data_IF_871355532003
#
_entry.id   IF_871355532003
#
_cell.length_a   1.000
_cell.length_b   1.000
_cell.length_c   1.000
_cell.angle_alpha   90.00
_cell.angle_beta   90.00
_cell.angle_gamma   90.00
#
_symmetry.space_group_name_H-M   'P 1'
#
loop_
_entity.id
_entity.type
_entity.pdbx_description
1 polymer ?
#
# COMPACT_ATOMS: atom_id res chain seq x y z
N UNK A 1 -15.35 -17.49 -24.69
CA UNK A 1 -14.96 -16.06 -23.77
C UNK A 1 -13.62 -16.43 -22.71
N UNK A 2 -12.69 -15.65 -23.41
CA UNK A 2 -11.60 -15.42 -22.51
C UNK A 2 -11.83 -14.93 -21.21
N UNK A 3 -11.71 -15.49 -19.48
CA UNK A 3 -11.83 -14.79 -18.86
C UNK A 3 -10.26 -13.78 -18.65
N UNK A 4 -10.61 -12.89 -18.98
CA UNK A 4 -9.48 -11.34 -18.77
C UNK A 4 -9.56 -11.58 -17.13
N UNK A 5 -8.75 -11.82 -17.07
CA UNK A 5 -9.08 -12.49 -15.19
C UNK A 5 -7.73 -10.80 -14.86
N UNK A 6 -8.41 -9.99 -14.10
CA UNK A 6 -7.56 -9.08 -14.47
C UNK A 6 -6.45 -8.46 -13.75
N UNK A 7 -5.53 -8.73 -13.82
CA UNK A 7 -3.98 -8.89 -13.01
C UNK A 7 -3.87 -7.69 -12.28
N UNK A 8 -4.08 -6.71 -13.46
CA UNK A 8 -4.23 -4.97 -12.82
C UNK A 8 -5.12 -4.68 -11.90
N UNK A 9 -6.24 -5.16 -11.69
CA UNK A 9 -7.71 -5.24 -10.57
C UNK A 9 -6.94 -6.11 -9.37
N UNK A 10 -6.18 -7.13 -9.13
CA UNK A 10 -5.71 -8.57 -9.10
C UNK A 10 -4.70 -7.35 -7.94
N UNK A 11 -3.35 -6.32 -8.71
CA UNK A 11 -2.36 -5.84 -8.02
C UNK A 11 -2.63 -4.80 -7.65
N UNK A 12 -3.95 -4.13 -7.90
CA UNK A 12 -4.98 -3.23 -6.96
C UNK A 12 -5.06 -3.12 -5.77
N UNK A 13 -5.82 -4.36 -6.15
CA UNK A 13 -6.33 -5.06 -4.21
C UNK A 13 -5.58 -5.45 -3.59
N UNK A 14 -4.29 -6.20 -3.92
CA UNK A 14 -3.43 -6.78 -3.13
C UNK A 14 -2.33 -5.52 -2.58
N UNK A 15 -2.02 -4.34 -3.13
CA UNK A 15 -1.71 -3.15 -2.91
C UNK A 15 -2.24 -2.53 -1.91
N UNK A 16 -3.62 -2.52 -2.21
CA UNK A 16 -4.61 -2.20 -0.96
C UNK A 16 -4.57 -2.82 0.62
N UNK A 17 -4.59 -4.22 -0.21
CA UNK A 17 -4.26 -4.97 1.16
C UNK A 17 -3.23 -4.85 1.91
N UNK A 18 -1.96 -4.35 1.58
CA UNK A 18 -1.10 -4.56 2.05
C UNK A 18 -0.50 -3.29 2.64
N UNK A 19 -1.10 -1.85 1.79
CA UNK A 19 -1.13 -0.48 2.92
C UNK A 19 -1.91 -0.59 4.12
N UNK A 20 -2.91 -1.44 4.19
CA UNK A 20 -3.77 -1.32 5.44
C UNK A 20 -3.33 -1.91 6.06
N UNK A 21 -2.63 -3.18 5.99
CA UNK A 21 -1.39 -4.01 6.98
C UNK A 21 -0.70 -2.87 7.61
N UNK A 22 -0.01 -2.32 6.94
CA UNK A 22 1.24 -1.42 7.28
C UNK A 22 0.70 -0.33 8.13
N UNK A 23 -0.48 0.00 7.62
CA UNK A 23 -1.04 1.26 8.47
C UNK A 23 -1.82 0.76 9.68
N UNK A 24 -1.53 -0.59 10.25
CA UNK A 24 -1.64 -1.10 11.47
C UNK A 24 -3.04 -1.74 11.44
N UNK A 25 -3.76 -1.58 10.53
CA UNK A 25 -4.96 -2.59 10.72
C UNK A 25 -5.01 -3.89 10.62
N UNK A 26 -5.89 -4.53 11.91
CA UNK A 26 -6.18 -5.89 11.65
C UNK A 26 -6.32 -6.67 10.82
N UNK A 27 -6.46 -8.00 10.45
CA UNK A 27 -6.37 -8.96 9.48
C UNK A 27 -8.09 -9.01 9.88
N UNK A 28 -8.98 -9.12 10.36
CA UNK A 28 -10.40 -8.50 10.60
C UNK A 28 -10.50 -7.48 9.91
N UNK A 29 -10.52 -6.29 10.49
CA UNK A 29 -11.04 -5.07 9.86
C UNK A 29 -10.75 -4.99 8.22
N UNK A 30 -9.26 -5.51 8.16
CA UNK A 30 -9.52 -5.30 6.38
C UNK A 30 -9.80 -6.44 5.75
N UNK A 31 -10.42 -7.87 6.05
CA UNK A 31 -11.52 -7.94 5.32
C UNK A 31 -12.75 -8.03 5.28
N UNK A 32 -13.16 -6.70 6.33
CA UNK A 32 -14.57 -6.37 6.56
C UNK A 32 -14.15 -5.13 5.86
N UNK A 33 -13.46 -4.44 4.51
CA UNK A 33 -13.47 -3.39 4.02
C UNK A 33 -14.58 -3.94 2.99
N UNK A 34 -14.76 -2.98 2.07
CA UNK A 34 -16.08 -3.03 1.19
C UNK A 34 -15.25 -2.78 -0.16
N UNK A 35 -15.37 -3.90 -1.21
CA UNK A 35 -14.79 -3.84 -2.38
C UNK A 35 -13.64 -4.70 -2.20
N UNK A 36 -13.18 -5.56 -1.28
CA UNK A 36 -12.34 -6.19 -1.07
C UNK A 36 -12.51 -7.36 -1.65
N UNK A 37 -13.38 -7.84 -1.05
CA UNK A 37 -14.45 -9.45 -1.69
C UNK A 37 -12.85 -10.52 -1.36
N UNK A 38 -13.27 -10.64 -0.11
CA UNK A 38 -11.98 -11.92 0.64
C UNK A 38 -12.10 -12.34 2.08
N UNK A 39 -11.83 -13.53 1.90
CA UNK A 39 -12.28 -13.81 3.51
C UNK A 39 -11.13 -13.75 4.36
N UNK A 40 -11.01 -13.95 5.43
CA UNK A 40 -9.78 -13.45 6.02
C UNK A 40 -9.30 -13.93 6.37
N UNK A 41 -9.21 -15.26 5.99
CA UNK A 41 -7.78 -16.64 5.30
C UNK A 41 -7.41 -16.49 4.12
N UNK A 42 -7.96 -15.63 3.40
CA UNK A 42 -7.81 -15.03 2.06
C UNK A 42 -6.92 -13.87 2.12
N UNK A 43 -7.15 -12.99 3.03
CA UNK A 43 -6.39 -11.52 3.49
C UNK A 43 -5.36 -11.92 3.91
N UNK A 44 -4.95 -12.64 5.06
CA UNK A 44 -3.66 -13.68 5.80
C UNK A 44 -2.72 -13.98 4.35
N UNK A 45 -3.11 -14.67 3.62
CA UNK A 45 -2.47 -15.40 2.77
C UNK A 45 -1.53 -14.40 1.88
N UNK A 46 -2.64 -13.10 1.31
CA UNK A 46 -2.22 -12.66 0.16
C UNK A 46 -1.21 -11.22 1.00
N UNK A 47 -1.48 -11.10 2.30
CA UNK A 47 0.03 -10.42 3.46
C UNK A 47 0.80 -11.01 3.00
N UNK A 48 0.98 -12.39 3.29
CA UNK A 48 2.29 -12.93 3.68
C UNK A 48 3.12 -13.56 2.17
N UNK A 49 2.34 -13.16 1.30
CA UNK A 49 2.82 -13.69 -0.03
C UNK A 49 3.67 -12.55 -0.51
N UNK A 50 3.22 -11.31 -0.23
CA UNK A 50 3.66 -10.03 -0.48
C UNK A 50 4.87 -9.31 0.38
N UNK A 51 4.72 -10.05 1.38
CA UNK A 51 5.82 -9.89 2.59
C UNK A 51 7.11 -11.35 2.22
N UNK A 52 7.04 -12.23 1.66
CA UNK A 52 7.73 -12.86 1.57
C UNK A 52 8.49 -13.08 -0.05
N UNK A 53 7.54 -12.39 -0.83
CA UNK A 53 8.11 -12.40 -2.19
C UNK A 53 8.82 -10.93 -1.79
N UNK A 54 9.55 -10.22 -0.71
CA UNK A 54 10.27 -9.09 -0.70
C UNK A 54 8.96 -7.46 -1.25
N UNK A 55 8.78 -6.99 0.12
CA UNK A 55 7.97 -5.78 -0.41
C UNK A 55 8.66 -5.15 -1.44
N UNK A 56 7.79 -4.75 -2.77
CA UNK A 56 8.21 -4.11 -3.91
C UNK A 56 8.92 -2.58 -3.19
N UNK A 57 10.12 -2.00 -3.81
CA UNK A 57 10.48 -1.17 -3.44
C UNK A 57 9.79 0.04 -3.32
N UNK A 58 8.60 0.47 -4.34
CA UNK A 58 7.61 1.31 -4.94
C UNK A 58 7.00 0.94 -3.89
N UNK A 59 6.23 -0.20 -2.81
CA UNK A 59 5.26 -0.40 -2.25
C UNK A 59 6.04 0.29 -0.37
N UNK A 60 7.08 -0.24 -0.68
CA UNK A 60 8.02 0.50 0.34
C UNK A 60 7.83 2.17 0.94
N UNK A 61 8.34 2.63 -0.27
CA UNK A 61 8.35 4.20 -0.78
C UNK A 61 7.20 4.74 -0.14
N UNK A 62 6.29 3.92 -0.90
CA UNK A 62 4.94 4.67 -1.04
C UNK A 62 4.09 4.46 0.60
N UNK A 63 4.59 3.12 0.92
CA UNK A 63 3.85 3.23 2.43
C UNK A 63 5.03 4.67 3.85
N UNK A 64 6.44 4.21 2.91
CA UNK A 64 6.93 5.34 4.11
C UNK A 64 6.76 6.85 3.92
N UNK A 65 6.42 7.26 2.75
CA UNK A 65 5.54 8.24 2.26
C UNK A 65 4.43 8.82 2.91
N UNK A 66 3.16 7.97 2.90
CA UNK A 66 1.94 8.18 3.57
C UNK A 66 2.60 8.42 4.89
N UNK A 67 3.34 7.19 5.59
CA UNK A 67 3.89 7.69 6.97
C UNK A 67 4.35 9.20 7.56
N UNK A 68 4.91 8.97 6.59
CA UNK A 68 5.72 10.02 7.03
C UNK A 68 5.29 11.41 7.01
N UNK A 69 4.03 12.11 5.80
CA UNK A 69 3.00 12.78 5.74
C UNK A 69 2.20 13.07 6.53
N UNK A 70 1.85 11.88 7.20
CA UNK A 70 0.84 12.20 8.37
C UNK A 70 1.43 12.09 9.46
N UNK A 71 2.66 12.19 10.07
CA UNK A 71 3.52 12.23 11.12
C UNK A 71 4.25 13.87 11.01
N UNK A 72 4.26 14.44 9.79
CA UNK A 72 4.44 15.52 9.46
C UNK A 72 2.69 16.82 9.26
N UNK A 73 2.06 15.86 9.44
CA UNK A 73 0.93 16.46 9.10
C UNK A 73 0.72 18.05 10.32
N UNK A 74 0.41 19.29 9.86
CA UNK A 74 0.64 20.44 10.34
C UNK A 74 2.33 21.26 10.62
N UNK A 75 3.41 20.34 10.24
CA UNK A 75 4.67 20.37 10.01
C UNK A 75 5.13 20.89 8.39
N UNK A 76 5.46 21.90 8.22
CA UNK A 76 5.79 23.04 6.54
C UNK A 76 6.95 22.39 5.66
N UNK A 77 8.11 21.89 7.46
CA UNK A 77 8.94 21.88 6.81
C UNK A 77 9.37 19.99 6.43
N UNK A 78 8.97 19.43 7.63
CA UNK A 78 8.49 17.92 7.12
C UNK A 78 7.63 17.56 5.32
N UNK A 79 7.04 18.55 5.09
CA UNK A 79 6.31 18.36 3.86
C UNK A 79 7.15 18.55 2.92
N UNK A 80 7.99 19.65 2.87
CA UNK A 80 8.95 20.62 1.89
C UNK A 80 10.15 19.14 2.15
N UNK A 81 11.20 18.28 3.15
CA UNK A 81 11.34 17.29 3.22
C UNK A 81 11.32 16.21 2.59
N UNK A 82 9.84 15.50 2.32
CA UNK A 82 9.27 15.00 1.65
C UNK A 82 9.38 14.58 0.35
N UNK A 83 8.76 15.96 -0.05
CA UNK A 83 8.92 16.75 -1.29
C UNK A 83 10.64 16.27 -2.35
N UNK A 84 11.61 17.07 -1.28
CA UNK A 84 12.79 16.70 -1.72
C UNK A 84 13.38 15.35 -1.81
N UNK A 85 13.00 13.90 -1.06
CA UNK A 85 13.28 13.01 -1.13
C UNK A 85 12.44 12.06 -2.18
N UNK A 86 11.39 12.63 -2.92
CA UNK A 86 10.86 12.27 -3.98
C UNK A 86 11.58 12.67 -5.08
N UNK A 87 11.94 13.88 -5.56
CA UNK A 87 12.60 14.81 -6.37
C UNK A 87 13.82 14.20 -6.53
N UNK A 88 14.59 13.92 -5.78
CA UNK A 88 15.92 13.18 -5.44
C UNK A 88 15.54 11.58 -6.10
N UNK A 89 14.36 10.94 -5.70
CA UNK A 89 14.89 9.69 -6.06
C UNK A 89 13.85 8.84 -7.13
N UNK A 90 13.46 9.60 -8.33
CA UNK A 90 12.37 9.69 -9.16
C UNK A 90 10.98 9.28 -9.53
N UNK A 91 11.02 9.89 -8.72
CA UNK A 91 9.55 9.54 -7.99
C UNK A 91 8.64 10.65 -9.02
N UNK A 92 7.57 10.83 -9.76
CA UNK A 92 6.82 11.36 -10.96
C UNK A 92 6.42 12.40 -10.15
N UNK A 93 6.20 13.85 -10.05
CA UNK A 93 5.41 14.54 -9.81
C UNK A 93 3.94 14.87 -10.31
N UNK A 94 3.04 14.00 -9.30
CA UNK A 94 1.55 14.33 -9.62
C UNK A 94 1.11 16.15 -9.15
#
# INVERSE_FOLDING_TARGET
>A
MPRVYDGAARAARDAQLLRLYLEGHSYRAIAAQPGLSLSLRGVVKAVQRQLAAGLHQDTVAAAFAAAYQAACDGDALGVRALRRLGANAGLPDQ
#
